data_IF_797963437417
#
_entry.id   IF_797963437417
#
_cell.length_a   1.000
_cell.length_b   1.000
_cell.length_c   1.000
_cell.angle_alpha   90.00
_cell.angle_beta   90.00
_cell.angle_gamma   90.00
#
_symmetry.space_group_name_H-M   'P 1'
#
loop_
_entity.id
_entity.type
_entity.pdbx_description
1 polymer ?
#
# COMPACT_ATOMS: atom_id res chain seq x y z
N UNK A 1 2.14 -12.76 -6.25
CA UNK A 1 0.69 -12.36 -5.02
C UNK A 1 -0.51 -12.71 -4.98
N UNK A 2 -1.57 -12.83 -5.96
CA UNK A 2 -2.62 -13.61 -5.99
C UNK A 2 -2.19 -15.05 -6.28
N UNK A 3 -1.43 -15.92 -6.92
CA UNK A 3 -1.14 -17.33 -6.54
C UNK A 3 -0.14 -17.71 -5.16
N UNK A 4 0.15 -16.96 -4.57
CA UNK A 4 0.96 -17.09 -3.20
C UNK A 4 -0.43 -16.94 -2.03
N UNK A 5 -1.18 -16.03 -2.38
CA UNK A 5 -2.02 -16.13 -1.21
C UNK A 5 -3.24 -16.83 -1.30
N UNK A 6 -3.32 -17.64 -2.79
CA UNK A 6 -4.28 -18.59 -3.09
C UNK A 6 -3.31 -19.99 -2.44
N UNK A 7 -2.33 -20.30 -2.87
CA UNK A 7 -1.79 -21.24 -1.96
C UNK A 7 -1.96 -21.71 -0.43
N UNK A 8 -1.54 -20.06 0.22
CA UNK A 8 -1.54 -20.04 1.45
C UNK A 8 -2.24 -20.30 2.05
N UNK A 9 -3.31 -20.17 1.98
CA UNK A 9 -5.45 -20.30 2.15
C UNK A 9 -5.48 -21.53 1.90
N UNK A 10 -5.16 -22.43 0.60
CA UNK A 10 -5.69 -23.63 0.32
C UNK A 10 -4.98 -24.75 1.20
N UNK A 11 -3.02 -24.04 1.48
CA UNK A 11 -3.09 -24.73 2.81
C UNK A 11 -3.15 -25.19 4.27
N UNK A 12 -3.15 -23.69 4.50
CA UNK A 12 -4.41 -23.40 5.66
C UNK A 12 -5.56 -23.87 5.71
N UNK A 13 -6.35 -24.46 4.82
CA UNK A 13 -7.61 -24.72 4.63
C UNK A 13 -7.00 -26.33 5.49
N UNK A 14 -6.33 -27.15 4.62
CA UNK A 14 -5.78 -28.17 4.73
C UNK A 14 -5.32 -28.49 6.13
N UNK A 15 -4.46 -27.92 6.71
CA UNK A 15 -3.61 -28.04 8.49
C UNK A 15 -4.72 -27.57 8.49
N UNK A 16 -5.56 -26.49 8.88
CA UNK A 16 -7.28 -26.89 9.61
C UNK A 16 -8.51 -27.77 10.07
N UNK A 17 -7.74 -28.91 8.88
CA UNK A 17 -8.75 -30.09 8.66
C UNK A 17 -8.06 -31.47 9.29
N UNK A 18 -6.99 -30.96 9.26
CA UNK A 18 -6.06 -32.53 9.10
C UNK A 18 -4.99 -32.12 10.32
N UNK A 19 -4.55 -31.36 10.69
CA UNK A 19 -3.03 -31.45 11.51
C UNK A 19 -3.92 -30.37 12.70
N UNK A 20 -4.95 -29.27 12.45
CA UNK A 20 -5.33 -28.76 13.82
C UNK A 20 -6.09 -29.68 14.94
N UNK A 21 -6.97 -30.67 14.49
CA UNK A 21 -7.73 -31.87 14.70
C UNK A 21 -6.79 -32.45 15.42
N UNK A 22 -5.55 -32.96 14.80
CA UNK A 22 -4.79 -34.12 15.48
C UNK A 22 -4.05 -33.71 16.85
N UNK A 23 -3.43 -31.93 16.63
CA UNK A 23 -2.82 -31.28 17.50
C UNK A 23 -3.54 -31.25 18.83
N UNK A 24 -4.88 -30.56 18.08
CA UNK A 24 -6.32 -30.57 19.28
C UNK A 24 -6.19 -31.63 20.34
N UNK A 25 -6.69 -32.61 19.69
CA UNK A 25 -6.70 -34.11 20.56
C UNK A 25 -5.50 -34.69 21.40
N UNK A 26 -4.22 -34.55 20.87
CA UNK A 26 -2.83 -34.77 21.75
C UNK A 26 -2.66 -33.44 22.50
N UNK A 27 -2.81 -32.05 22.87
CA UNK A 27 -2.61 -31.22 23.54
C UNK A 27 -3.85 -30.71 24.43
N UNK A 28 -5.25 -30.52 24.42
CA UNK A 28 -6.21 -30.32 24.96
C UNK A 28 -6.34 -31.37 25.86
N UNK A 29 -6.31 -31.00 27.26
CA UNK A 29 -6.97 -31.59 28.38
C UNK A 29 -7.95 -31.68 28.39
N UNK A 30 -8.89 -32.36 28.83
CA UNK A 30 -10.30 -32.14 29.38
C UNK A 30 -10.30 -31.34 30.69
N UNK A 31 -10.92 -30.07 30.45
CA UNK A 31 -10.84 -28.91 31.77
C UNK A 31 -12.48 -28.71 31.70
N UNK A 32 -12.32 -28.69 32.99
CA UNK A 32 -13.68 -27.79 33.11
C UNK A 32 -14.83 -26.54 32.48
N UNK A 33 -15.49 -26.96 31.99
CA UNK A 33 -16.01 -25.79 30.93
C UNK A 33 -16.77 -24.80 31.79
N UNK A 34 -15.67 -23.78 32.13
CA UNK A 34 -16.07 -22.25 32.62
C UNK A 34 -16.25 -21.42 31.57
N UNK A 35 -17.11 -20.80 30.99
CA UNK A 35 -16.92 -19.29 30.21
C UNK A 35 -16.12 -18.78 30.77
N UNK A 36 -14.99 -18.06 30.30
CA UNK A 36 -14.44 -17.30 30.49
C UNK A 36 -14.74 -16.22 30.64
N UNK A 37 -14.36 -15.50 31.45
CA UNK A 37 -15.06 -14.13 32.49
C UNK A 37 -15.50 -13.20 30.73
N UNK A 38 -14.69 -12.69 30.24
CA UNK A 38 -14.70 -11.76 28.90
C UNK A 38 -15.69 -12.67 27.90
N UNK A 39 -15.77 -13.93 27.29
CA UNK A 39 -16.57 -14.11 26.93
C UNK A 39 -18.12 -13.93 27.19
N UNK A 40 -18.48 -14.10 28.57
CA UNK A 40 -19.86 -13.82 29.44
C UNK A 40 -19.85 -11.88 29.04
N UNK A 41 -19.30 -11.26 29.25
CA UNK A 41 -19.14 -10.02 28.82
C UNK A 41 -19.00 -9.36 27.65
N UNK A 42 -18.92 -9.85 26.61
CA UNK A 42 -18.99 -9.56 25.26
C UNK A 42 -20.77 -9.65 24.70
N UNK A 43 -20.77 -11.18 25.32
CA UNK A 43 -22.28 -11.53 25.46
C UNK A 43 -23.34 -10.93 26.03
N UNK A 44 -23.27 -10.26 26.91
CA UNK A 44 -23.92 -9.64 27.61
C UNK A 44 -24.33 -8.38 26.93
N UNK A 45 -23.28 -8.37 26.20
CA UNK A 45 -23.60 -6.74 25.17
C UNK A 45 -24.27 -7.51 23.78
N UNK A 46 -24.02 -8.61 23.11
CA UNK A 46 -24.24 -9.42 22.12
C UNK A 46 -25.69 -9.98 21.67
N UNK A 47 -26.26 -9.66 23.24
CA UNK A 47 -27.50 -11.06 23.02
C UNK A 47 -28.35 -9.90 23.08
N UNK A 48 -28.42 -8.78 23.51
CA UNK A 48 -29.34 -7.71 23.46
C UNK A 48 -29.34 -7.05 21.90
N UNK A 49 -28.62 -6.80 21.50
CA UNK A 49 -28.29 -6.52 20.28
C UNK A 49 -28.73 -7.18 18.92
N UNK A 50 -28.36 -8.46 19.15
CA UNK A 50 -28.83 -9.58 18.81
C UNK A 50 -30.50 -9.48 18.67
N UNK A 51 -30.76 -9.55 19.82
CA UNK A 51 -32.69 -9.54 19.82
C UNK A 51 -33.21 -8.71 18.72
N UNK A 52 -32.73 -6.79 19.38
CA UNK A 52 -33.18 -6.19 18.58
C UNK A 52 -33.33 -6.06 17.48
N UNK A 53 -32.07 -6.58 17.02
CA UNK A 53 -31.41 -6.72 15.06
C UNK A 53 -32.66 -7.44 14.59
N UNK A 54 -33.15 -8.64 15.52
CA UNK A 54 -34.24 -9.73 15.34
C UNK A 54 -35.93 -9.17 15.31
N UNK A 55 -35.85 -8.11 16.55
CA UNK A 55 -36.97 -7.59 16.33
C UNK A 55 -37.18 -6.32 15.43
N UNK A 56 -36.21 -5.95 14.26
CA UNK A 56 -36.21 -4.67 13.97
C UNK A 56 -35.62 -4.75 12.77
N UNK A 57 -36.20 -6.03 11.49
CA UNK A 57 -35.40 -6.10 10.55
C UNK A 57 -35.37 -5.23 9.33
N UNK A 58 -36.33 -4.45 9.23
CA UNK A 58 -36.96 -2.92 8.61
C UNK A 58 -35.84 -1.96 8.86
N UNK A 59 -35.53 -1.69 10.18
CA UNK A 59 -35.08 -0.93 11.16
C UNK A 59 -33.19 -0.85 10.32
N UNK A 60 -33.08 -2.15 10.27
CA UNK A 60 -31.57 -2.43 10.90
C UNK A 60 -31.19 -2.71 8.63
N UNK A 61 -32.18 -3.47 8.24
CA UNK A 61 -32.04 -3.04 6.86
C UNK A 61 -31.87 -1.98 5.79
N UNK A 62 -32.52 -0.86 6.00
CA UNK A 62 -32.02 0.67 6.37
C UNK A 62 -31.18 1.19 6.62
N UNK A 63 -30.35 0.99 7.77
CA UNK A 63 -29.48 1.39 8.39
C UNK A 63 -28.20 0.82 7.66
N UNK A 64 -28.19 -0.75 7.10
CA UNK A 64 -26.91 -1.09 6.76
C UNK A 64 -27.15 -0.44 4.91
N UNK A 65 -28.55 -0.17 4.36
CA UNK A 65 -28.87 0.27 3.10
C UNK A 65 -28.05 2.13 3.00
N UNK A 66 -28.28 2.81 3.99
CA UNK A 66 -27.68 3.97 4.71
C UNK A 66 -26.11 3.73 4.66
N UNK A 67 -25.65 2.88 5.67
CA UNK A 67 -23.94 2.53 5.73
C UNK A 67 -23.89 2.17 4.58
N UNK A 68 -24.10 1.59 3.33
CA UNK A 68 -23.34 1.64 2.20
C UNK A 68 -23.44 2.33 0.96
N UNK A 69 -24.61 3.12 1.27
CA UNK A 69 -24.78 4.37 0.40
C UNK A 69 -23.39 5.48 0.98
N UNK A 70 -23.17 6.04 2.29
CA UNK A 70 -22.13 6.32 3.09
C UNK A 70 -20.91 6.12 2.60
N UNK A 71 -20.80 4.80 2.56
CA UNK A 71 -19.16 4.33 1.91
C UNK A 71 -19.10 4.59 0.71
N UNK A 72 -20.24 4.34 -0.01
CA UNK A 72 -19.57 4.98 -1.80
C UNK A 72 -20.06 6.31 -1.69
N UNK A 73 -20.44 7.04 -1.32
CA UNK A 73 -20.31 8.42 -1.28
C UNK A 73 -19.01 8.91 -0.77
N UNK A 74 -18.15 8.14 0.44
CA UNK A 74 -16.88 8.23 0.85
C UNK A 74 -15.97 8.30 -0.10
N UNK A 75 -16.12 6.78 -0.88
CA UNK A 75 -15.69 6.38 -2.66
C UNK A 75 -15.33 7.26 -3.24
N UNK A 76 -16.50 7.75 -3.88
CA UNK A 76 -16.40 8.36 -4.79
C UNK A 76 -15.68 10.27 -4.54
N UNK A 77 -15.47 10.23 -3.57
CA UNK A 77 -14.33 11.30 -2.74
C UNK A 77 -13.12 11.09 -2.45
N UNK A 78 -12.40 9.69 -2.77
CA UNK A 78 -11.37 9.34 -2.70
C UNK A 78 -10.56 9.90 -3.69
N UNK A 79 -9.87 10.15 -3.90
CA UNK A 79 -8.84 10.45 -4.91
C UNK A 79 -7.96 9.14 -4.97
N UNK A 80 -7.63 8.91 -6.59
CA UNK A 80 -7.47 7.89 -7.19
C UNK A 80 -6.23 8.14 -7.72
N UNK A 81 -4.90 7.46 -7.53
CA UNK A 81 -4.38 7.07 -8.45
C UNK A 81 -3.80 6.07 -8.69
N UNK A 82 -2.76 5.79 -9.94
CA UNK A 82 -2.63 4.51 -10.91
C UNK A 82 -1.85 3.26 -9.68
N UNK A 83 -1.01 4.02 -9.14
CA UNK A 83 0.22 3.24 -8.20
C UNK A 83 0.92 4.07 -6.74
N UNK A 84 0.40 3.32 -6.18
CA UNK A 84 1.20 4.48 -5.12
C UNK A 84 2.62 5.14 -5.29
N UNK A 85 3.16 6.09 -5.23
CA UNK A 85 4.23 6.90 -4.87
C UNK A 85 5.67 6.19 -4.20
N UNK A 86 6.74 5.05 -4.93
CA UNK A 86 7.67 3.99 -4.12
C UNK A 86 8.73 5.71 -3.39
N UNK A 87 9.03 5.13 -2.48
CA UNK A 87 10.09 6.24 -1.85
C UNK A 87 11.37 5.08 -2.02
N UNK A 88 12.55 5.47 -3.32
CA UNK A 88 13.28 4.86 -3.22
C UNK A 88 14.73 5.16 -2.69
N UNK A 89 14.36 6.72 -1.85
CA UNK A 89 15.65 7.14 -1.39
C UNK A 89 16.66 7.66 -2.36
N UNK A 90 16.29 7.66 -3.76
CA UNK A 90 16.91 8.85 -4.35
C UNK A 90 15.93 9.54 -5.34
N UNK A 91 15.93 10.28 -5.93
CA UNK A 91 15.49 11.35 -6.85
C UNK A 91 16.03 11.50 -8.08
N UNK A 92 15.03 11.15 -9.24
CA UNK A 92 15.38 11.42 -10.70
C UNK A 92 14.61 13.05 -10.79
N UNK A 93 15.98 13.51 -11.54
CA UNK A 93 15.58 15.09 -12.21
C UNK A 93 15.68 15.42 -13.15
N UNK A 94 14.99 15.09 -14.28
CA UNK A 94 15.19 15.43 -16.10
C UNK A 94 15.02 17.27 -16.05
N UNK A 95 16.35 17.32 -16.72
CA UNK A 95 16.28 18.90 -16.78
C UNK A 95 16.22 19.04 -18.79
N UNK A 96 15.61 19.50 -19.01
CA UNK A 96 14.72 19.89 -20.12
C UNK A 96 15.30 21.42 -21.15
N UNK A 97 16.45 21.54 -21.51
CA UNK A 97 17.18 22.67 -22.04
C UNK A 97 16.79 23.00 -23.35
N UNK A 98 16.96 23.79 -24.14
CA UNK A 98 16.43 24.60 -25.74
C UNK A 98 17.19 23.51 -26.66
N UNK A 99 16.53 23.10 -27.84
CA UNK A 99 17.23 22.22 -28.55
C UNK A 99 18.59 22.94 -29.39
N UNK A 100 18.62 24.07 -29.41
CA UNK A 100 20.10 24.84 -30.09
C UNK A 100 21.06 24.88 -29.28
N UNK A 101 20.74 24.23 -27.86
CA UNK A 101 21.77 24.83 -27.05
C UNK A 101 22.79 23.80 -27.39
N UNK A 102 24.44 24.49 -26.93
CA UNK A 102 25.53 23.85 -27.03
C UNK A 102 25.99 22.66 -26.08
N UNK A 103 27.00 21.56 -26.03
CA UNK A 103 27.21 20.62 -25.01
C UNK A 103 28.00 21.55 -24.02
N UNK A 104 28.62 22.15 -24.17
CA UNK A 104 29.44 22.85 -23.32
C UNK A 104 28.44 23.95 -22.55
N UNK A 105 27.52 25.01 -23.23
CA UNK A 105 26.84 25.19 -22.05
C UNK A 105 25.75 24.53 -20.98
N UNK A 106 25.25 23.17 -21.86
CA UNK A 106 24.75 22.40 -20.94
C UNK A 106 25.13 21.68 -20.10
N UNK A 107 26.18 21.46 -20.03
CA UNK A 107 27.45 20.70 -19.00
C UNK A 107 27.26 22.13 -17.79
N UNK A 108 27.40 23.63 -18.67
CA UNK A 108 28.05 24.64 -17.51
C UNK A 108 26.29 24.52 -16.37
N UNK A 109 25.09 24.65 -17.26
CA UNK A 109 24.15 24.46 -16.62
C UNK A 109 24.15 23.56 -15.94
N UNK A 110 23.94 22.00 -15.64
CA UNK A 110 24.11 21.10 -15.13
C UNK A 110 24.62 21.54 -13.55
N UNK A 111 25.95 21.41 -13.68
CA UNK A 111 27.14 21.53 -13.14
C UNK A 111 26.72 22.69 -12.07
N UNK A 112 25.78 24.02 -12.68
CA UNK A 112 25.45 24.88 -11.91
C UNK A 112 23.86 24.81 -10.99
N UNK A 113 23.52 23.83 -11.72
CA UNK A 113 22.16 22.99 -10.29
C UNK A 113 22.95 21.97 -9.36
N UNK A 114 23.57 21.15 -10.02
CA UNK A 114 24.36 19.92 -9.12
C UNK A 114 24.80 20.99 -7.83
N UNK A 115 25.79 21.91 -8.15
CA UNK A 115 26.52 22.63 -7.15
C UNK A 115 24.86 23.51 -5.79
N UNK A 116 24.06 24.03 -7.02
CA UNK A 116 23.08 24.62 -5.83
C UNK A 116 22.02 23.58 -4.90
N UNK A 117 21.69 22.13 -5.33
CA UNK A 117 21.08 21.77 -4.82
C UNK A 117 22.27 20.93 -3.34
N UNK A 118 23.12 20.56 -3.57
CA UNK A 118 24.50 19.99 -2.72
C UNK A 118 24.54 21.13 -1.36
N UNK A 119 24.41 22.82 -2.11
CA UNK A 119 24.30 23.96 -1.22
C UNK A 119 23.56 24.27 -0.29
N UNK A 120 21.98 23.97 -0.98
CA UNK A 120 21.15 23.95 -0.01
C UNK A 120 20.60 22.92 0.65
N UNK A 121 20.73 22.04 -0.02
CA UNK A 121 19.80 20.32 0.33
C UNK A 121 20.66 19.78 0.60
N UNK A 122 21.01 19.33 2.03
CA UNK A 122 22.43 19.49 3.29
C UNK A 122 22.23 17.65 2.97
N UNK A 123 20.75 17.27 2.88
CA UNK A 123 20.71 15.65 3.00
C UNK A 123 21.12 15.06 1.27
N UNK A 124 21.47 15.85 0.21
CA UNK A 124 21.48 15.41 -0.78
C UNK A 124 23.44 14.94 -0.56
N UNK A 125 23.96 13.93 -0.17
CA UNK A 125 25.10 12.94 -0.42
C UNK A 125 25.52 12.75 -2.08
N UNK A 126 24.66 12.74 -3.46
CA UNK A 126 25.40 12.30 -3.92
C UNK A 126 24.43 12.84 -5.36
N UNK A 127 25.14 13.69 -6.64
CA UNK A 127 24.27 14.15 -7.74
C UNK A 127 25.02 13.45 -8.68
N UNK A 128 24.71 12.94 -9.68
CA UNK A 128 25.16 12.59 -10.41
C UNK A 128 24.48 13.13 -12.26
N UNK A 129 24.60 13.76 -13.10
CA UNK A 129 24.05 14.10 -14.20
C UNK A 129 24.73 13.56 -15.03
N UNK A 130 23.74 13.31 -16.21
CA UNK A 130 23.77 12.28 -17.73
C UNK A 130 23.40 13.02 -18.23
N UNK A 131 24.37 13.72 -19.48
CA UNK A 131 23.87 14.98 -20.52
C UNK A 131 23.90 13.86 -21.72
N UNK A 132 22.71 14.27 -22.54
CA UNK A 132 22.40 13.59 -23.68
C UNK A 132 22.16 12.11 -23.68
N UNK A 133 22.28 11.45 -24.60
CA UNK A 133 22.06 9.96 -24.89
C UNK A 133 22.83 9.01 -24.14
N UNK A 134 22.33 7.90 -24.35
CA UNK A 134 23.81 6.38 -24.50
C UNK A 134 24.22 6.16 -25.78
N UNK A 135 25.17 5.63 -25.74
CA UNK A 135 26.10 5.02 -26.90
C UNK A 135 25.60 3.89 -27.32
N UNK A 136 24.56 3.45 -26.87
CA UNK A 136 23.69 1.79 -26.85
C UNK A 136 22.43 2.61 -27.78
N UNK A 137 22.07 3.94 -27.92
CA UNK A 137 21.10 4.81 -28.29
C UNK A 137 19.44 3.89 -27.72
N UNK A 138 19.21 3.37 -26.43
CA UNK A 138 18.55 2.29 -25.79
C UNK A 138 17.74 3.63 -25.34
N UNK A 139 18.45 4.67 -24.49
CA UNK A 139 17.68 6.04 -23.86
C UNK A 139 16.76 7.27 -24.32
N UNK A 140 15.55 6.85 -24.40
CA UNK A 140 14.33 7.48 -24.70
C UNK A 140 14.83 9.42 -24.74
N UNK A 141 15.87 9.55 -24.15
CA UNK A 141 16.22 11.44 -23.92
C UNK A 141 16.79 11.52 -24.62
N UNK A 142 16.14 12.85 -25.17
CA UNK A 142 16.83 14.30 -25.92
C UNK A 142 18.33 14.25 -25.69
N UNK A 143 19.10 14.64 -26.98
CA UNK A 143 20.40 15.08 -26.75
C UNK A 143 20.71 16.32 -26.07
N UNK A 144 19.30 17.08 -25.79
CA UNK A 144 19.53 18.68 -25.11
C UNK A 144 18.87 18.45 -23.57
N UNK A 145 18.32 16.84 -23.50
CA UNK A 145 17.78 16.86 -21.88
C UNK A 145 19.38 16.20 -20.65
N UNK A 146 18.80 16.41 -19.54
CA UNK A 146 19.40 15.77 -18.67
C UNK A 146 18.74 14.86 -17.27
N UNK A 147 19.42 13.59 -17.02
CA UNK A 147 18.68 12.82 -15.86
C UNK A 147 19.56 12.73 -14.62
#
# INVERSE_FOLDING_TARGET
>A
MALTIVFALAASLLLSLTVIPVLASFLLKEGAHREPWLMRMLERGYTPLLDWALTHPKTLGIAAAVSLLLGGAAYVNTGKTFMPTMDEGDLLMQLMKPPAISLERSAAIDLAVEQRIRARIPEVEHVIARLGSDELGLDPMGLNETD
#
